data_IF_606221919703
#
_entry.id   IF_606221919703
#
_cell.length_a   1.000
_cell.length_b   1.000
_cell.length_c   1.000
_cell.angle_alpha   90.00
_cell.angle_beta   90.00
_cell.angle_gamma   90.00
#
_symmetry.space_group_name_H-M   'P 1'
#
loop_
_entity.id
_entity.type
_entity.pdbx_description
1 polymer ?
#
# COMPACT_ATOMS: atom_id res chain seq x y z
N UNK A 1 6.74 11.59 11.45
CA UNK A 1 6.38 9.60 11.02
C UNK A 1 7.52 9.41 11.31
N UNK A 2 7.95 7.94 12.20
CA UNK A 2 9.52 7.57 12.13
C UNK A 2 9.78 6.90 10.71
N UNK A 3 10.93 7.20 10.64
CA UNK A 3 11.72 6.54 9.79
C UNK A 3 11.76 4.98 9.56
N UNK A 4 11.68 4.29 10.62
CA UNK A 4 11.32 2.96 9.97
C UNK A 4 9.99 2.82 9.89
N UNK A 5 8.97 3.03 10.18
CA UNK A 5 7.53 2.70 9.28
C UNK A 5 7.37 3.31 7.93
N UNK A 6 8.71 4.15 7.69
CA UNK A 6 7.93 5.04 6.38
C UNK A 6 9.27 3.25 5.08
N UNK A 7 10.43 3.43 6.38
CA UNK A 7 10.90 2.59 5.19
C UNK A 7 10.28 0.58 5.09
N UNK A 8 9.23 0.66 6.02
CA UNK A 8 9.03 -0.95 6.21
C UNK A 8 7.80 -0.25 5.23
N UNK A 9 6.84 0.45 5.15
CA UNK A 9 5.82 0.72 4.00
C UNK A 9 6.41 0.91 2.62
N UNK A 10 7.13 1.29 2.56
CA UNK A 10 7.79 1.60 0.82
C UNK A 10 8.54 0.24 0.57
N UNK A 11 8.97 -0.79 1.78
CA UNK A 11 9.30 -2.32 1.76
C UNK A 11 8.44 -3.36 1.14
N UNK A 12 7.01 -3.00 1.87
CA UNK A 12 5.53 -3.56 1.43
C UNK A 12 5.49 -3.05 0.05
N UNK A 13 6.10 -1.83 -0.76
CA UNK A 13 5.12 -1.70 -1.88
C UNK A 13 6.48 -2.06 -2.90
N UNK A 14 7.34 -2.51 -2.58
CA UNK A 14 8.89 -2.61 -3.41
C UNK A 14 8.79 -4.45 -4.12
N UNK A 15 7.68 -4.68 -3.87
CA UNK A 15 7.53 -6.07 -4.62
C UNK A 15 6.43 -5.93 -5.70
N UNK A 16 6.37 -6.65 -6.86
CA UNK A 16 5.56 -6.58 -7.69
C UNK A 16 4.19 -6.84 -7.67
N UNK A 17 3.99 -7.83 -6.88
CA UNK A 17 2.74 -8.86 -6.24
C UNK A 17 2.20 -7.93 -5.56
N UNK A 18 2.39 -7.44 -4.53
CA UNK A 18 2.04 -6.22 -3.71
C UNK A 18 1.63 -5.01 -4.27
N UNK A 19 2.53 -4.31 -5.11
CA UNK A 19 1.90 -3.18 -5.78
C UNK A 19 1.05 -3.42 -6.59
N UNK A 20 1.10 -4.57 -6.92
CA UNK A 20 0.06 -4.99 -7.69
C UNK A 20 -1.55 -5.20 -7.21
N UNK A 21 -1.60 -5.60 -6.06
CA UNK A 21 -2.40 -5.98 -4.94
C UNK A 21 -3.07 -4.62 -4.64
N UNK A 22 -2.14 -3.85 -4.16
CA UNK A 22 -2.88 -2.35 -4.04
C UNK A 22 -3.24 -1.85 -5.08
N UNK A 23 -2.66 -1.79 -6.10
CA UNK A 23 -3.33 -0.57 -7.17
C UNK A 23 -4.72 -1.39 -7.65
N UNK A 24 -4.88 -2.98 -7.71
CA UNK A 24 -6.13 -3.08 -8.07
C UNK A 24 -6.78 -2.45 -6.47
N UNK A 25 -6.60 -2.58 -5.35
CA UNK A 25 -7.72 -2.01 -4.43
C UNK A 25 -7.52 -0.24 -4.35
N UNK A 26 -6.81 0.02 -4.95
CA UNK A 26 -6.94 1.72 -5.17
C UNK A 26 -8.71 1.84 -6.57
N UNK A 27 -8.29 1.06 -7.27
CA UNK A 27 -9.16 1.12 -8.54
C UNK A 27 -10.45 0.68 -8.02
N UNK A 28 -10.66 -0.06 -7.08
CA UNK A 28 -11.86 -0.87 -6.50
C UNK A 28 -12.42 0.69 -5.77
N UNK A 29 -12.16 1.31 -4.99
CA UNK A 29 -12.22 2.37 -4.16
C UNK A 29 -12.91 1.98 -2.77
N UNK A 30 -14.32 2.59 -2.50
CA UNK A 30 -14.84 1.99 -1.50
C UNK A 30 -15.28 0.38 -1.55
N UNK A 31 -15.74 0.12 -2.67
CA UNK A 31 -15.98 -1.31 -2.96
C UNK A 31 -15.31 -2.57 -2.66
N UNK A 32 -14.24 -2.07 -2.15
CA UNK A 32 -13.22 -2.81 -2.27
C UNK A 32 -13.22 -3.84 -3.06
N UNK A 33 -12.13 -5.38 -2.50
CA UNK A 33 -12.62 -6.68 -3.14
C UNK A 33 -12.49 -7.23 -2.49
N UNK A 34 -12.74 -8.65 -2.58
CA UNK A 34 -12.65 -9.74 -1.63
C UNK A 34 -11.37 -10.60 -1.98
N UNK A 35 -10.77 -11.33 -1.12
CA UNK A 35 -9.42 -11.93 -1.21
C UNK A 35 -9.64 -12.75 -2.55
N UNK A 36 -10.84 -13.43 -2.48
CA UNK A 36 -10.91 -14.57 -3.73
C UNK A 36 -10.89 -13.83 -5.09
N UNK A 37 -11.79 -12.64 -5.11
CA UNK A 37 -11.60 -11.61 -6.43
C UNK A 37 -10.26 -11.37 -6.55
N UNK A 38 -9.17 -10.43 -5.64
CA UNK A 38 -8.17 -10.51 -5.71
C UNK A 38 -7.24 -11.56 -6.36
N UNK A 39 -7.03 -12.33 -6.05
CA UNK A 39 -6.59 -13.93 -6.32
C UNK A 39 -6.53 -13.93 -7.67
N UNK A 40 -8.08 -14.06 -7.88
CA UNK A 40 -8.43 -14.84 -9.42
C UNK A 40 -8.62 -13.56 -10.08
N UNK A 41 -8.33 -12.53 -10.29
CA UNK A 41 -7.76 -11.41 -11.61
C UNK A 41 -6.16 -11.08 -11.24
N UNK A 42 -5.82 -11.52 -10.41
CA UNK A 42 -4.28 -10.81 -10.50
C UNK A 42 -3.58 -12.78 -10.28
N UNK A 43 -3.64 -13.89 -10.75
CA UNK A 43 -3.73 -14.96 -10.51
C UNK A 43 -2.50 -15.47 -9.55
N UNK A 44 -2.91 -15.21 -8.47
CA UNK A 44 -2.08 -15.66 -7.62
C UNK A 44 -3.09 -16.93 -6.01
N UNK A 45 -1.87 -17.18 -6.32
CA UNK A 45 -2.55 -18.70 -5.26
C UNK A 45 -2.58 -18.33 -3.68
N UNK A 46 -3.49 -18.60 -3.33
CA UNK A 46 -4.64 -18.11 -2.43
C UNK A 46 -3.00 -18.07 -0.96
N UNK A 47 -2.30 -19.17 -1.05
CA UNK A 47 -1.18 -19.28 0.36
C UNK A 47 -0.22 -18.06 0.10
N UNK A 48 -0.08 -17.83 -1.55
CA UNK A 48 0.87 -16.48 -2.09
C UNK A 48 0.34 -15.51 -1.44
N UNK A 49 -1.24 -14.85 -1.92
CA UNK A 49 -1.77 -13.56 -1.56
C UNK A 49 -2.14 -13.61 -0.06
N UNK A 50 -2.15 -14.44 0.68
CA UNK A 50 -2.15 -14.72 1.67
C UNK A 50 -0.92 -13.67 2.75
N UNK A 51 0.37 -14.47 2.31
CA UNK A 51 1.40 -13.97 2.30
C UNK A 51 1.63 -12.21 2.50
N UNK A 52 1.10 -12.03 1.06
CA UNK A 52 1.27 -10.15 0.52
C UNK A 52 0.67 -9.64 1.46
N UNK A 53 -0.72 -10.11 1.54
CA UNK A 53 -1.76 -9.15 2.50
C UNK A 53 -1.55 -9.12 3.96
N UNK A 54 -1.00 -10.24 4.19
CA UNK A 54 -0.34 -9.77 5.72
C UNK A 54 0.32 -8.89 5.74
N UNK A 55 1.76 -8.96 4.88
CA UNK A 55 2.51 -7.38 4.61
C UNK A 55 1.77 -5.88 4.69
N UNK A 56 0.76 -6.09 3.65
CA UNK A 56 0.28 -4.58 3.61
C UNK A 56 -0.45 -4.14 4.26
N UNK A 57 -1.35 -5.50 4.96
CA UNK A 57 -1.94 -5.01 6.53
C UNK A 57 -1.44 -4.69 7.62
N UNK A 58 0.22 -5.23 7.57
CA UNK A 58 0.70 -4.62 8.34
C UNK A 58 1.22 -3.73 9.02
N UNK A 59 0.99 -3.01 7.77
CA UNK A 59 1.85 -1.41 7.79
C UNK A 59 0.50 -0.43 7.95
N UNK A 60 -0.07 -1.23 7.49
CA UNK A 60 -1.96 -0.17 7.26
C UNK A 60 -2.18 0.29 5.68
N UNK A 61 -1.20 -0.35 4.90
CA UNK A 61 -1.79 0.14 3.22
C UNK A 61 -2.90 -0.85 2.81
N UNK A 62 -3.30 -1.56 3.40
CA UNK A 62 -4.76 -2.24 3.62
C UNK A 62 -5.10 -2.31 4.55
N UNK A 63 -6.70 -2.47 4.87
CA UNK A 63 -7.16 -2.89 5.73
C UNK A 63 -8.37 -3.85 5.21
N UNK A 64 -9.36 -4.69 6.08
CA UNK A 64 -9.93 -6.02 5.42
C UNK A 64 -11.32 -5.18 6.53
N UNK A 65 -12.17 -6.06 6.05
CA UNK A 65 -13.25 -6.41 6.61
C UNK A 65 -14.23 -7.29 6.29
N UNK A 66 -14.70 -8.67 7.47
CA UNK A 66 -15.21 -9.86 7.45
C UNK A 66 -16.57 -9.28 7.21
N UNK A 67 -17.42 -9.98 6.12
CA UNK A 67 -18.51 -9.96 5.72
C UNK A 67 -19.10 -11.54 5.77
N UNK A 68 -19.68 -11.83 6.51
CA UNK A 68 -20.09 -13.34 5.87
C UNK A 68 -19.22 -14.09 6.00
N UNK A 69 -18.67 -15.26 5.14
CA UNK A 69 -17.26 -15.80 4.90
C UNK A 69 -16.36 -15.22 3.85
N UNK A 70 -16.75 -14.12 3.47
CA UNK A 70 -16.01 -13.30 2.87
C UNK A 70 -14.98 -12.14 3.12
N UNK A 71 -13.93 -12.01 2.95
CA UNK A 71 -13.00 -11.14 3.56
C UNK A 71 -12.76 -9.68 2.39
N UNK A 72 -13.25 -8.75 2.53
CA UNK A 72 -13.11 -7.53 1.82
C UNK A 72 -11.79 -6.62 1.78
N UNK A 73 -11.06 -6.41 1.40
CA UNK A 73 -9.95 -5.59 1.45
C UNK A 73 -9.87 -4.13 0.58
N UNK A 74 -9.45 -3.21 1.12
CA UNK A 74 -9.25 -1.54 0.78
C UNK A 74 -8.00 -1.12 0.90
N UNK A 75 -7.52 -0.48 -0.05
CA UNK A 75 -6.15 0.20 0.12
C UNK A 75 -6.34 1.37 0.78
N UNK A 76 -5.91 1.92 1.89
CA UNK A 76 -5.73 3.16 2.77
C UNK A 76 -4.93 3.61 1.71
N UNK A 77 -5.33 4.62 0.98
CA UNK A 77 -4.33 5.51 -0.04
C UNK A 77 -4.03 6.68 0.84
N UNK A 78 -4.28 7.06 2.39
CA UNK A 78 -3.65 8.19 3.19
C UNK A 78 -2.89 8.00 3.47
N UNK A 79 -2.29 6.35 3.90
CA UNK A 79 -1.17 6.20 4.58
C UNK A 79 -0.05 6.30 3.74
N UNK A 80 -0.25 5.57 2.03
CA UNK A 80 0.89 6.30 0.95
C UNK A 80 1.07 7.55 0.93
N UNK A 81 0.01 8.47 0.96
CA UNK A 81 0.02 10.25 1.02
C UNK A 81 0.96 10.47 2.06
N UNK A 82 0.80 10.18 3.25
CA UNK A 82 1.60 10.44 4.27
C UNK A 82 3.04 10.12 3.95
N UNK A 83 3.26 8.72 3.85
CA UNK A 83 4.67 8.35 3.64
C UNK A 83 5.24 8.94 2.50
N UNK A 84 4.86 9.46 1.65
CA UNK A 84 5.36 10.01 -0.03
C UNK A 84 5.40 11.53 0.70
N UNK A 85 4.79 12.38 1.29
CA UNK A 85 4.81 13.63 1.78
C UNK A 85 6.18 13.86 2.99
N UNK A 86 5.97 12.76 3.84
CA UNK A 86 7.69 12.71 4.81
C UNK A 86 8.94 13.09 3.92
N UNK A 87 9.10 11.80 3.00
CA UNK A 87 9.47 12.17 2.12
C UNK A 87 10.13 13.32 1.31
N UNK A 88 9.15 13.85 0.53
CA UNK A 88 8.96 14.97 -0.16
C UNK A 88 9.06 16.24 0.70
N UNK A 89 8.85 16.37 1.53
CA UNK A 89 9.32 17.15 2.61
C UNK A 89 10.21 17.55 2.78
N UNK A 90 11.33 16.55 2.76
CA UNK A 90 12.75 16.71 2.81
C UNK A 90 13.86 17.12 1.62
N UNK A 91 12.52 17.67 0.56
CA UNK A 91 13.39 18.22 -0.53
C UNK A 91 13.93 19.39 -0.21
N UNK A 92 15.63 19.62 -0.62
CA UNK A 92 16.30 20.77 -0.92
C UNK A 92 16.60 21.18 0.12
N UNK A 93 16.76 20.63 1.68
CA UNK A 93 17.09 21.14 2.88
C UNK A 93 18.22 21.44 3.29
N UNK A 94 19.34 20.75 2.51
CA UNK A 94 20.41 21.12 2.61
C UNK A 94 20.89 22.15 1.51
N UNK A 95 19.98 22.58 1.01
CA UNK A 95 20.51 24.21 -0.37
C UNK A 95 19.80 25.14 0.39
N UNK A 96 20.71 25.79 0.48
CA UNK A 96 20.25 27.72 0.75
C UNK A 96 19.99 27.86 -0.34
N UNK A 97 18.92 29.05 -0.29
CA UNK A 97 18.71 29.98 -1.22
C UNK A 97 18.63 29.24 -2.97
N UNK A 98 18.68 28.11 -3.04
CA UNK A 98 18.89 27.84 -4.67
C UNK A 98 17.30 27.11 -4.62
N UNK A 99 16.53 27.65 -6.04
CA UNK A 99 15.65 27.49 -6.30
C UNK A 99 15.98 25.69 -7.27
N UNK A 100 14.91 24.99 -7.32
CA UNK A 100 15.34 23.91 -7.51
C UNK A 100 13.93 23.58 -8.67
N UNK A 101 14.48 23.71 -9.61
CA UNK A 101 13.27 23.24 -11.21
C UNK A 101 13.29 21.56 -11.01
N UNK A 102 11.94 21.72 -10.77
CA UNK A 102 11.28 20.10 -10.60
C UNK A 102 10.84 19.75 -12.05
#
# INVERSE_FOLDING_TARGET
MKQDYITQTLSELGNETRLAIFRLLIKSGNDGATIGEIGKRLKVPPSTLGFHLRGLVRVGLVTQKKVGRSVYCYAELGVLKRVLRSVEAECCEDQEDKEISQ
#
